data_IF_356450361713
#
_entry.id   IF_356450361713
#
_cell.length_a   1.000
_cell.length_b   1.000
_cell.length_c   1.000
_cell.angle_alpha   90.00
_cell.angle_beta   90.00
_cell.angle_gamma   90.00
#
_symmetry.space_group_name_H-M   'P 1'
#
loop_
_entity.id
_entity.type
_entity.pdbx_description
1 polymer ?
#
# COMPACT_ATOMS: atom_id res chain seq x y z
N UNK A 1 8.56 26.71 9.72
CA UNK A 1 7.68 25.41 9.16
C UNK A 1 8.67 24.75 8.31
N UNK A 2 8.95 23.44 8.39
CA UNK A 2 9.59 22.63 7.33
C UNK A 2 8.79 21.52 6.61
N UNK A 3 8.83 21.61 5.85
CA UNK A 3 7.96 21.05 4.54
C UNK A 3 8.53 19.62 3.75
N UNK A 4 8.27 18.69 3.93
CA UNK A 4 9.05 17.73 2.66
C UNK A 4 7.94 16.92 2.18
N UNK A 5 8.10 17.10 0.38
CA UNK A 5 7.21 16.10 -0.18
C UNK A 5 8.12 14.98 -0.81
N UNK A 6 7.57 14.09 -0.29
CA UNK A 6 8.02 12.19 -0.83
C UNK A 6 6.92 11.86 -1.86
N UNK A 7 7.39 11.65 -3.02
CA UNK A 7 6.57 10.76 -4.03
C UNK A 7 7.30 9.37 -3.62
N UNK A 8 6.69 8.22 -3.49
CA UNK A 8 7.02 6.66 -2.70
C UNK A 8 5.76 5.96 -3.28
N UNK A 9 5.89 4.71 -3.81
CA UNK A 9 5.11 3.61 -3.62
C UNK A 9 4.76 3.22 -2.18
N UNK A 10 3.78 3.02 -2.16
CA UNK A 10 2.97 1.95 -1.09
C UNK A 10 3.85 0.92 -0.65
N UNK A 11 4.07 0.42 0.08
CA UNK A 11 4.47 -1.07 0.58
C UNK A 11 3.59 -1.79 1.36
N UNK A 12 3.96 -2.71 1.49
CA UNK A 12 3.12 -3.71 2.17
C UNK A 12 3.58 -4.57 2.98
N UNK A 13 3.12 -4.21 4.24
CA UNK A 13 3.81 -5.23 5.47
C UNK A 13 2.28 -5.90 5.94
N UNK A 14 2.59 -7.82 5.57
CA UNK A 14 1.99 -8.44 5.95
C UNK A 14 0.55 -7.76 4.99
N UNK A 15 -0.80 -7.93 5.88
CA UNK A 15 -2.00 -7.28 5.23
C UNK A 15 -2.17 -6.21 5.25
N UNK A 16 -0.97 -4.91 6.09
CA UNK A 16 -1.45 -3.58 5.73
C UNK A 16 -0.57 -3.00 4.89
N UNK A 17 -0.92 -2.02 4.27
CA UNK A 17 -0.60 -0.58 3.42
C UNK A 17 0.63 -0.19 4.37
N UNK A 18 2.01 0.17 3.88
CA UNK A 18 2.47 0.67 4.89
C UNK A 18 3.65 2.07 4.07
N UNK A 19 3.66 3.74 4.51
CA UNK A 19 4.82 4.04 3.89
C UNK A 19 5.86 4.59 5.13
N UNK A 20 6.43 3.81 3.96
CA UNK A 20 8.20 3.83 5.04
C UNK A 20 8.75 4.97 4.76
N UNK A 21 9.23 5.45 5.99
CA UNK A 21 9.61 7.37 6.24
C UNK A 21 11.09 6.59 6.04
N UNK A 22 11.83 7.22 4.96
CA UNK A 22 13.09 7.60 4.33
C UNK A 22 13.97 7.97 5.89
N UNK A 23 15.37 7.10 5.89
CA UNK A 23 16.36 7.47 7.05
C UNK A 23 16.19 9.23 7.24
N UNK A 24 16.36 9.69 6.33
CA UNK A 24 17.84 10.99 6.62
C UNK A 24 16.31 11.76 6.74
N UNK A 25 14.83 11.27 7.50
CA UNK A 25 13.54 12.33 7.89
C UNK A 25 13.76 11.68 9.35
N UNK A 26 14.10 10.65 9.79
CA UNK A 26 14.25 9.55 11.45
C UNK A 26 14.57 11.09 12.05
N UNK A 27 15.44 11.97 11.85
CA UNK A 27 16.31 12.66 13.01
C UNK A 27 15.05 13.64 13.17
N UNK A 28 13.93 14.14 12.08
CA UNK A 28 13.23 15.07 12.67
C UNK A 28 11.58 14.36 12.91
N UNK A 29 11.57 13.20 12.52
CA UNK A 29 9.97 12.27 12.63
C UNK A 29 10.68 11.04 13.77
N UNK A 30 10.56 11.42 15.04
CA UNK A 30 10.72 10.67 15.91
C UNK A 30 10.02 10.15 16.53
N UNK A 31 10.25 9.04 17.45
CA UNK A 31 8.74 8.53 17.94
C UNK A 31 8.06 9.83 18.93
N UNK A 32 6.65 9.53 18.58
CA UNK A 32 5.89 10.64 19.99
C UNK A 32 5.87 12.30 18.92
N UNK A 33 6.40 11.53 17.54
CA UNK A 33 6.56 13.43 16.73
C UNK A 33 5.10 13.66 16.32
N UNK A 34 4.02 14.53 16.46
CA UNK A 34 2.54 14.37 15.65
C UNK A 34 2.94 15.31 14.29
N UNK A 35 2.38 14.69 13.20
CA UNK A 35 2.68 15.00 11.77
C UNK A 35 1.33 15.20 11.10
N UNK A 36 1.09 16.29 10.36
CA UNK A 36 0.10 16.43 9.15
C UNK A 36 0.24 15.61 8.23
N UNK A 37 -0.29 14.53 7.50
CA UNK A 37 0.25 13.49 6.21
C UNK A 37 -1.02 14.10 5.42
N UNK A 38 -0.29 14.65 4.33
CA UNK A 38 -1.15 15.10 2.91
C UNK A 38 -1.17 14.00 2.11
N UNK A 39 -2.08 13.28 1.20
CA UNK A 39 -1.76 12.14 0.30
C UNK A 39 -2.53 12.31 -1.01
N UNK A 40 -1.61 12.24 -2.03
CA UNK A 40 -2.18 12.94 -3.27
C UNK A 40 -2.05 11.76 -4.30
N UNK A 41 -2.96 10.88 -4.69
CA UNK A 41 -3.00 9.52 -5.60
C UNK A 41 -2.61 9.83 -6.67
N UNK A 42 -1.52 9.88 -7.31
CA UNK A 42 -0.90 10.29 -8.78
C UNK A 42 -1.04 8.88 -9.74
N UNK A 43 -1.22 7.44 -9.35
CA UNK A 43 -1.94 6.73 -10.13
C UNK A 43 -2.25 5.70 -9.13
N UNK A 44 -3.21 4.80 -9.48
CA UNK A 44 -3.95 3.97 -9.03
C UNK A 44 -3.15 2.67 -9.40
N UNK A 45 -3.26 1.66 -8.09
CA UNK A 45 -2.72 0.18 -8.41
C UNK A 45 -3.38 -0.99 -9.60
N UNK A 46 -2.53 -0.79 -10.48
CA UNK A 46 -3.75 -1.67 -11.38
C UNK A 46 -3.98 -2.99 -10.65
N UNK A 47 -5.27 -3.33 -10.36
CA UNK A 47 -5.62 -4.45 -9.44
C UNK A 47 -6.58 -5.04 -10.69
N UNK A 48 -6.06 -5.42 -11.68
CA UNK A 48 -6.51 -6.41 -12.81
C UNK A 48 -6.30 -7.63 -12.72
N UNK A 49 -6.35 -8.55 -12.17
CA UNK A 49 -5.40 -9.97 -11.68
C UNK A 49 -6.45 -10.66 -10.91
N UNK A 50 -7.29 -9.71 -9.79
CA UNK A 50 -7.85 -10.51 -8.91
C UNK A 50 -8.95 -11.52 -9.20
N UNK A 51 -9.96 -10.95 -10.13
CA UNK A 51 -11.05 -11.59 -10.75
C UNK A 51 -11.04 -12.87 -11.61
N UNK A 52 -9.94 -12.94 -12.58
CA UNK A 52 -9.71 -14.23 -13.06
C UNK A 52 -9.35 -15.66 -12.03
N UNK A 53 -8.87 -15.43 -11.29
CA UNK A 53 -8.93 -16.51 -10.14
C UNK A 53 -9.81 -17.30 -9.16
N UNK A 54 -10.90 -16.37 -9.48
CA UNK A 54 -12.17 -16.98 -8.54
C UNK A 54 -12.81 -18.07 -9.44
N UNK A 55 -12.88 -17.81 -10.76
CA UNK A 55 -13.47 -18.22 -11.89
C UNK A 55 -13.39 -19.91 -11.92
N UNK A 56 -12.02 -20.37 -12.17
CA UNK A 56 -11.28 -21.21 -12.20
C UNK A 56 -11.69 -22.12 -11.07
N UNK A 57 -11.63 -22.03 -10.05
CA UNK A 57 -12.02 -22.82 -8.65
C UNK A 57 -13.20 -23.41 -8.49
N UNK A 58 -14.14 -22.19 -8.62
CA UNK A 58 -15.72 -23.10 -8.73
C UNK A 58 -15.73 -24.08 -10.14
N UNK A 59 -15.51 -23.62 -11.05
CA UNK A 59 -15.52 -24.70 -12.29
C UNK A 59 -15.12 -26.51 -11.79
N UNK A 60 -14.42 -26.52 -10.82
CA UNK A 60 -13.72 -27.68 -10.96
C UNK A 60 -14.35 -28.23 -9.62
N UNK A 61 -14.77 -27.61 -8.65
CA UNK A 61 -15.89 -28.18 -7.01
C UNK A 61 -16.86 -28.92 -7.68
N UNK A 62 -17.62 -28.28 -8.83
CA UNK A 62 -18.69 -28.82 -9.63
C UNK A 62 -18.52 -29.81 -10.49
N UNK A 63 -17.38 -30.05 -11.17
CA UNK A 63 -16.82 -31.52 -11.34
C UNK A 63 -17.04 -32.79 -10.81
N UNK A 64 -16.23 -32.18 -9.93
CA UNK A 64 -16.03 -33.39 -8.53
C UNK A 64 -17.49 -33.70 -7.94
N UNK A 65 -18.47 -33.81 -8.18
CA UNK A 65 -19.92 -33.97 -7.22
C UNK A 65 -20.91 -34.89 -8.11
#
# INVERSE_FOLDING_TARGET
MKQFTITKKIAKHGSQSIIVIPRMLESELRPKTIVKITIDIIKEADNSILESSQLVKTSKEVLLR
#
